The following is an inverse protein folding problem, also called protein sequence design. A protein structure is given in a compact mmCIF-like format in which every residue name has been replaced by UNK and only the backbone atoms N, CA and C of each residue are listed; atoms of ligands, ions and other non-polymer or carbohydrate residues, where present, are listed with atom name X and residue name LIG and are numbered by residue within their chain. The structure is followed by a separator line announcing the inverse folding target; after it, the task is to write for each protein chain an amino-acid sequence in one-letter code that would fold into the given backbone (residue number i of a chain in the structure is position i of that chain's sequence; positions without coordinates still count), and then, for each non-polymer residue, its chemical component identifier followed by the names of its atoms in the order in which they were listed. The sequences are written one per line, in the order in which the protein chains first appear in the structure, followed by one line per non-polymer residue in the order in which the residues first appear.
data_IF_902180054568
#
_entry.id   IF_902180054568
#
_cell.length_a   1.000
_cell.length_b   1.000
_cell.length_c   1.000
_cell.angle_alpha   90.00
_cell.angle_beta   90.00
_cell.angle_gamma   90.00
#
_symmetry.space_group_name_H-M   'P 1'
#
loop_
_entity.id
_entity.type
_entity.pdbx_description
1 polymer ?
#
# COMPACT_ATOMS: atom_id res chain seq x y z
N UNK A 1 23.36 4.89 -20.33
CA UNK A 1 24.00 5.77 -19.16
C UNK A 1 23.28 6.23 -18.58
N UNK A 2 22.63 6.70 -18.68
CA UNK A 2 21.28 7.45 -17.55
C UNK A 2 20.59 6.61 -17.10
N UNK A 3 20.13 5.35 -17.96
CA UNK A 3 19.37 4.52 -16.81
C UNK A 3 20.13 4.16 -15.13
N UNK A 4 21.36 3.92 -16.15
CA UNK A 4 22.69 3.53 -14.73
C UNK A 4 22.30 4.07 -13.48
N UNK A 5 22.63 5.17 -14.24
CA UNK A 5 22.90 6.53 -12.55
C UNK A 5 21.20 6.34 -11.81
N UNK A 6 20.60 6.65 -12.78
CA UNK A 6 19.05 6.99 -12.15
C UNK A 6 18.88 5.57 -10.97
N UNK A 7 18.87 4.70 -11.62
CA UNK A 7 19.15 3.32 -10.73
C UNK A 7 20.00 3.43 -9.17
N UNK A 8 20.87 4.14 -9.75
CA UNK A 8 22.40 4.28 -8.38
C UNK A 8 21.62 5.05 -7.58
N UNK A 9 21.55 6.24 -7.98
CA UNK A 9 20.44 7.04 -7.33
C UNK A 9 19.48 6.73 -6.09
N UNK A 10 18.65 6.21 -7.25
CA UNK A 10 17.05 5.14 -5.98
C UNK A 10 17.63 4.49 -5.10
N UNK A 11 18.53 3.41 -5.38
CA UNK A 11 19.23 2.93 -4.70
C UNK A 11 19.80 3.12 -3.10
N UNK A 12 20.77 4.44 -3.62
CA UNK A 12 21.64 5.45 -2.49
C UNK A 12 20.23 5.73 -1.86
N UNK A 13 19.08 6.71 -2.41
CA UNK A 13 18.27 7.23 -1.46
C UNK A 13 17.43 6.39 -0.88
N UNK A 14 17.04 5.46 -1.31
CA UNK A 14 16.19 3.97 -0.49
C UNK A 14 16.78 3.77 0.67
N UNK A 15 18.50 3.16 0.54
CA UNK A 15 19.57 3.02 1.34
C UNK A 15 19.59 4.13 2.88
N UNK A 16 19.72 5.82 1.98
CA UNK A 16 19.59 6.70 3.15
C UNK A 16 18.47 6.85 3.80
N UNK A 17 17.33 6.42 3.28
CA UNK A 17 16.12 6.31 3.95
C UNK A 17 16.14 5.25 4.94
N UNK A 18 16.09 4.03 4.62
CA UNK A 18 16.48 2.85 5.62
C UNK A 18 17.27 3.31 6.62
N UNK A 19 18.39 3.65 6.32
CA UNK A 19 19.07 4.15 8.03
C UNK A 19 18.39 4.92 8.44
N UNK A 20 17.58 6.33 8.06
CA UNK A 20 16.60 6.80 8.99
C UNK A 20 15.89 6.05 9.41
N UNK A 21 14.94 5.20 8.71
CA UNK A 21 13.99 4.65 10.06
C UNK A 21 14.71 3.85 10.85
N UNK A 22 15.76 3.06 10.47
CA UNK A 22 16.45 2.36 11.50
C UNK A 22 17.27 2.72 12.60
N UNK A 23 17.13 4.43 12.38
CA UNK A 23 18.17 5.46 13.68
C UNK A 23 16.58 5.61 14.31
N UNK A 24 15.85 5.59 13.94
CA UNK A 24 14.40 5.94 14.53
C UNK A 24 14.00 4.81 15.59
N UNK A 25 13.86 4.82 17.05
CA UNK A 25 12.97 3.89 17.43
C UNK A 25 11.88 3.09 17.14
N UNK A 26 10.82 4.77 16.79
CA UNK A 26 9.32 5.02 16.44
C UNK A 26 8.90 3.90 15.27
N UNK A 27 9.89 4.81 14.31
CA UNK A 27 9.69 4.32 12.95
C UNK A 27 10.19 2.89 12.71
N UNK A 28 11.45 2.43 13.28
CA UNK A 28 12.02 1.06 13.15
C UNK A 28 10.48 -0.02 13.97
N UNK A 29 10.31 0.17 14.92
CA UNK A 29 9.11 -0.39 15.59
C UNK A 29 7.60 -0.77 14.23
N UNK A 30 7.64 0.62 13.67
CA UNK A 30 6.66 0.65 12.56
C UNK A 30 6.69 -0.11 11.42
N UNK A 31 8.08 0.09 11.04
CA UNK A 31 8.12 -0.52 9.93
C UNK A 31 8.76 -1.96 9.91
N UNK A 32 8.85 -2.85 10.89
CA UNK A 32 8.70 -3.91 11.25
C UNK A 32 7.37 -4.65 11.20
N UNK A 33 6.34 -3.96 12.03
CA UNK A 33 5.01 -3.96 11.44
C UNK A 33 4.48 -4.72 10.33
N UNK A 34 4.80 -3.51 9.71
CA UNK A 34 4.33 -3.26 8.57
C UNK A 34 4.86 -4.49 7.49
N UNK A 35 6.45 -4.93 7.54
CA UNK A 35 7.52 -5.71 6.73
C UNK A 35 6.86 -6.84 7.61
N UNK A 36 6.31 -7.59 8.83
CA UNK A 36 5.43 -8.45 8.82
C UNK A 36 4.50 -9.15 7.80
N UNK A 37 4.05 -8.42 7.06
CA UNK A 37 2.88 -8.63 5.92
C UNK A 37 3.50 -8.96 4.72
N UNK A 38 3.24 -10.92 4.17
CA UNK A 38 3.81 -10.98 2.96
C UNK A 38 3.49 -10.09 1.97
N UNK A 39 4.63 -9.65 1.17
CA UNK A 39 4.73 -8.98 -0.08
C UNK A 39 4.86 -7.46 0.03
N UNK A 40 5.12 -6.93 1.47
CA UNK A 40 5.41 -6.15 2.08
C UNK A 40 6.88 -6.02 2.37
N UNK A 41 7.97 -5.40 1.36
CA UNK A 41 9.08 -5.02 1.68
C UNK A 41 9.77 -3.69 2.02
N UNK A 42 10.99 -3.48 2.19
CA UNK A 42 11.52 -2.19 2.30
C UNK A 42 10.90 -1.39 1.82
N UNK A 43 10.59 -1.09 0.58
CA UNK A 43 10.24 0.21 -0.33
C UNK A 43 8.95 0.51 0.36
N UNK A 44 8.09 -0.24 0.24
CA UNK A 44 6.44 0.30 0.62
C UNK A 44 6.78 0.70 2.11
N UNK A 45 7.50 0.04 2.99
CA UNK A 45 7.62 0.18 4.75
C UNK A 45 7.44 1.67 4.34
N UNK A 46 8.77 2.32 4.15
CA UNK A 46 9.70 3.24 4.14
C UNK A 46 8.82 4.56 3.61
N UNK A 47 8.24 4.17 2.32
CA UNK A 47 6.82 5.32 1.54
C UNK A 47 5.99 5.60 2.18
N UNK A 48 5.11 4.06 2.82
CA UNK A 48 4.47 4.66 3.88
C UNK A 48 4.79 5.52 5.00
N UNK A 49 5.72 5.49 5.66
CA UNK A 49 6.28 6.24 7.17
C UNK A 49 6.27 7.64 6.39
N UNK A 50 7.15 7.81 5.17
CA UNK A 50 7.58 9.13 4.85
C UNK A 50 6.75 9.68 3.80
N UNK A 51 5.59 9.12 3.42
CA UNK A 51 4.96 9.74 2.36
C UNK A 51 3.11 9.84 3.15
N UNK A 52 3.35 9.24 3.57
CA UNK A 52 1.59 8.74 4.50
C UNK A 52 1.95 8.71 6.18
N UNK A 53 1.97 9.32 6.35
CA UNK A 53 2.15 9.92 7.96
C UNK A 53 0.61 9.59 8.83
N UNK A 54 -0.47 9.82 7.45
CA UNK A 54 -1.83 9.37 8.16
C UNK A 54 -2.22 7.99 8.69
N UNK A 55 -1.26 7.46 8.05
CA UNK A 55 -1.77 5.87 7.90
C UNK A 55 -2.53 5.27 8.82
N UNK A 56 -2.42 5.09 10.33
CA UNK A 56 -2.84 5.05 11.06
C UNK A 56 -3.82 5.56 11.79
N UNK A 57 -4.37 6.80 11.67
CA UNK A 57 -4.98 7.48 11.86
C UNK A 57 -6.31 7.92 11.39
N UNK A 58 -6.52 7.43 9.84
CA UNK A 58 -7.36 7.32 8.50
C UNK A 58 -8.18 6.62 8.33
N UNK A 59 -9.34 6.12 8.29
CA UNK A 59 -10.19 5.22 7.86
C UNK A 59 -10.15 4.50 6.58
N UNK A 60 -10.74 3.41 5.73
CA UNK A 60 -10.72 2.95 5.07
C UNK A 60 -10.62 3.58 3.67
N UNK A 61 -11.99 4.39 3.75
CA UNK A 61 -12.61 5.32 2.87
C UNK A 61 -11.64 6.57 3.01
N UNK A 62 -11.24 6.98 3.70
CA UNK A 62 -10.00 8.39 3.50
C UNK A 62 -9.10 7.67 3.37
N UNK A 63 -8.31 6.91 3.18
CA UNK A 63 -6.72 5.95 2.85
C UNK A 63 -7.16 5.96 1.44
N UNK A 64 -7.96 5.61 0.96
CA UNK A 64 -8.15 4.74 -0.39
C UNK A 64 -8.31 5.94 -1.38
N UNK A 65 -9.12 7.09 -0.68
CA UNK A 65 -9.56 8.67 -1.44
C UNK A 65 -7.82 9.45 -1.71
N UNK A 66 -7.27 9.74 -0.30
CA UNK A 66 -5.97 9.99 -0.32
C UNK A 66 -5.05 9.59 -0.82
N UNK A 67 -4.77 8.13 -1.43
CA UNK A 67 -4.03 7.30 -2.28
C UNK A 67 -4.05 6.92 -3.65
N UNK A 68 -5.60 7.37 -4.06
CA UNK A 68 -6.21 7.33 -5.45
C UNK A 68 -6.85 5.75 -5.56
N UNK A 69 -7.12 5.12 -4.89
CA UNK A 69 -7.57 3.82 -4.78
C UNK A 69 -9.33 3.44 -4.83
N UNK A 70 -9.84 4.49 -4.35
CA UNK A 70 -10.73 4.43 -4.58
C UNK A 70 -11.88 4.13 -5.19
N UNK A 71 -12.71 3.45 -5.05
CA UNK A 71 -13.67 3.38 -6.30
C UNK A 71 -14.58 4.28 -6.91
N UNK A 72 -13.98 4.65 -8.15
CA UNK A 72 -14.74 5.86 -8.90
C UNK A 72 -16.43 5.50 -8.96
N UNK A 73 -16.74 6.59 -8.60
CA UNK A 73 -18.24 6.65 -8.68
C UNK A 73 -18.71 7.35 -9.37
N UNK A 74 -19.18 6.65 -11.01
CA UNK A 74 -19.27 6.96 -12.64
C UNK A 74 -20.70 8.17 -12.04
N UNK A 75 -21.13 8.49 -11.43
CA UNK A 75 -22.44 9.18 -11.13
C UNK A 75 -21.86 10.87 -10.69
N UNK A 76 -20.64 10.64 -10.02
CA UNK A 76 -20.27 11.89 -10.15
C UNK A 76 -19.35 12.93 -10.69
N UNK A 77 -19.33 12.05 -11.93
CA UNK A 77 -18.83 13.09 -13.06
C UNK A 77 -17.01 13.15 -13.21
N UNK A 78 -16.87 13.03 -14.35
CA UNK A 78 -15.25 12.94 -14.88
C UNK A 78 -14.51 14.10 -14.08
N UNK A 79 -14.74 15.24 -12.91
CA UNK A 79 -14.32 16.10 -12.45
C UNK A 79 -13.51 15.65 -11.12
N UNK A 80 -14.21 14.44 -10.24
CA UNK A 80 -14.14 14.05 -9.35
C UNK A 80 -12.83 13.01 -9.56
N UNK A 81 -13.10 12.34 -10.71
CA UNK A 81 -12.12 11.48 -10.81
C UNK A 81 -10.88 12.17 -11.41
N UNK A 82 -10.63 13.06 -12.02
CA UNK A 82 -9.54 13.97 -12.18
C UNK A 82 -8.99 14.17 -10.42
N UNK A 83 -9.90 14.79 -10.34
CA UNK A 83 -9.27 15.42 -8.62
C UNK A 83 -8.69 14.47 -7.78
N UNK A 84 -8.76 13.17 -7.62
CA UNK A 84 -8.46 12.13 -7.38
C UNK A 84 -7.40 11.43 -7.93
N UNK A 85 -7.24 11.49 -8.86
CA UNK A 85 -5.87 11.41 -9.81
C UNK A 85 -4.53 12.43 -9.38
N UNK A 86 -5.16 13.89 -8.97
CA UNK A 86 -4.14 14.84 -8.93
C UNK A 86 -3.80 15.14 -7.78
N UNK A 87 -5.03 14.81 -6.80
CA UNK A 87 -5.01 14.89 -5.50
C UNK A 87 -4.27 13.25 -4.63
N UNK A 88 -4.22 12.55 -5.07
CA UNK A 88 -4.18 11.14 -4.86
C UNK A 88 -2.24 11.30 -4.67
N UNK A 89 -1.83 10.70 -3.82
CA UNK A 89 -0.07 10.43 -3.67
C UNK A 89 0.40 8.94 -4.57
N UNK A 90 0.84 10.08 -5.74
CA UNK A 90 1.22 9.09 -6.85
C UNK A 90 2.08 7.71 -6.57
N UNK A 91 3.14 8.53 -5.80
CA UNK A 91 4.22 7.80 -5.54
C UNK A 91 4.29 6.56 -4.45
N UNK A 92 3.38 6.73 -3.49
CA UNK A 92 3.09 5.65 -2.72
C UNK A 92 1.51 4.65 -3.38
N UNK A 93 0.79 4.86 -4.24
CA UNK A 93 -0.29 4.22 -4.91
C UNK A 93 0.56 3.02 -6.23
N UNK A 94 1.92 3.71 -6.77
CA UNK A 94 2.94 3.46 -7.48
C UNK A 94 4.13 1.92 -6.58
N UNK A 95 3.98 2.44 -4.83
CA UNK A 95 4.87 1.40 -4.59
C UNK A 95 3.67 0.49 -4.53
N UNK A 96 2.35 1.34 -4.04
CA UNK A 96 1.93 -0.06 -3.20
C UNK A 96 0.98 -1.14 -4.46
N UNK A 97 1.21 -0.34 -5.51
CA UNK A 97 0.46 -1.66 -6.45
C UNK A 97 1.34 -2.44 -7.33
N UNK A 98 2.75 -1.89 -6.78
CA UNK A 98 4.15 -2.94 -6.88
C UNK A 98 4.19 -4.34 -5.89
N UNK A 99 4.16 -3.77 -4.40
CA UNK A 99 3.58 -4.65 -3.24
C UNK A 99 2.22 -5.52 -3.52
N UNK A 100 1.28 -5.18 -3.85
CA UNK A 100 0.13 -5.42 -3.99
C UNK A 100 0.18 -7.05 -4.68
N UNK A 101 1.13 -6.59 -6.08
CA UNK A 101 1.57 -7.58 -7.33
C UNK A 101 2.47 -8.99 -6.75
N UNK A 102 3.25 -8.57 -5.56
CA UNK A 102 4.22 -9.71 -4.89
C UNK A 102 3.28 -10.47 -3.70
N UNK A 103 2.13 -9.11 -3.27
CA UNK A 103 1.19 -10.06 -2.21
C UNK A 103 0.22 -11.09 -2.65
N UNK A 104 -0.27 -10.58 -3.38
CA UNK A 104 -1.10 -11.66 -4.59
C UNK A 104 -0.64 -12.88 -5.06
N UNK A 105 0.92 -12.91 -5.36
CA UNK A 105 1.75 -14.36 -5.18
C UNK A 105 2.12 -14.98 -4.24
N UNK A 106 2.22 -14.05 -2.86
CA UNK A 106 3.04 -14.82 -1.79
C UNK A 106 2.19 -14.72 -0.23
N UNK A 107 0.97 -14.01 -0.81
CA UNK A 107 0.34 -13.59 0.64
C UNK A 107 -1.55 -14.24 0.32
N UNK A 108 -1.23 -15.34 1.17
CA UNK A 108 -2.65 -16.11 0.86
C UNK A 108 -4.02 -15.33 1.17
N UNK A 109 -3.97 -14.61 2.51
CA UNK A 109 -4.94 -14.04 2.48
C UNK A 109 -5.59 -12.99 1.08
N UNK A 110 -4.35 -12.23 0.64
CA UNK A 110 -4.74 -11.15 -0.94
C UNK A 110 -4.67 -12.39 -1.84
N UNK A 111 -4.20 -13.37 -1.93
CA UNK A 111 -4.21 -14.17 -3.03
C UNK A 111 -5.47 -14.64 -2.92
N UNK A 112 -6.21 -15.35 -1.79
CA UNK A 112 -7.88 -15.52 -1.87
C UNK A 112 -8.56 -14.83 -2.33
N UNK A 113 -8.75 -13.30 -1.62
CA UNK A 113 -9.23 -12.03 -1.77
C UNK A 113 -9.52 -11.67 -3.31
N UNK A 114 -8.23 -11.62 -4.26
CA UNK A 114 -7.90 -11.43 -5.67
C UNK A 114 -8.83 -12.62 -6.27
N UNK A 115 -8.37 -13.66 -5.85
CA UNK A 115 -8.93 -14.98 -6.87
C UNK A 115 -10.54 -15.23 -6.88
N UNK A 116 -11.31 -14.72 -5.32
CA UNK A 116 -12.47 -14.79 -5.30
C UNK A 116 -13.01 -13.54 -6.15
N UNK A 117 -12.39 -12.65 -6.41
CA UNK A 117 -13.10 -11.04 -7.45
C UNK A 117 -13.16 -11.67 -8.82
N UNK A 118 -11.75 -12.13 -8.94
CA UNK A 118 -11.85 -12.38 -10.27
C UNK A 118 -12.80 -13.47 -10.98
N UNK A 119 -13.10 -14.70 -9.94
CA UNK A 119 -13.95 -15.62 -10.18
C UNK A 119 -15.57 -15.17 -10.50
N UNK A 120 -15.69 -13.83 -9.25
CA UNK A 120 -17.09 -13.26 -9.98
C UNK A 120 -16.95 -12.00 -11.53
N UNK A 121 -16.13 -12.42 -11.83
CA UNK A 121 -16.13 -12.20 -13.12
C UNK A 121 -15.46 -10.73 -13.10
N UNK A 122 -14.68 -10.32 -12.45
CA UNK A 122 -14.06 -8.84 -12.21
C UNK A 122 -12.96 -8.41 -12.90
N UNK A 123 -12.60 -7.34 -13.74
CA UNK A 123 -11.73 -7.38 -14.51
C UNK A 123 -10.27 -7.24 -13.73
N UNK A 124 -9.17 -7.88 -14.03
CA UNK A 124 -7.94 -8.01 -13.27
C UNK A 124 -7.72 -6.03 -12.88
N UNK A 125 -7.60 -5.38 -13.55
CA UNK A 125 -7.31 -3.85 -12.62
C UNK A 125 -7.92 -3.61 -11.91
N UNK A 126 -9.50 -4.25 -11.72
CA UNK A 126 -10.62 -3.73 -10.71
C UNK A 126 -10.02 -4.62 -9.75
N UNK A 127 -9.72 -5.85 -9.78
CA UNK A 127 -9.33 -6.73 -8.43
C UNK A 127 -8.34 -6.16 -8.28
N UNK A 128 -7.13 -6.26 -8.59
CA UNK A 128 -5.88 -5.49 -7.97
C UNK A 128 -6.18 -4.18 -6.89
N UNK A 129 -7.01 -3.07 -8.18
CA UNK A 129 -7.27 -2.37 -7.03
C UNK A 129 -7.90 -2.36 -6.09
N UNK A 130 -8.58 -3.64 -6.08
CA UNK A 130 -9.65 -3.46 -4.77
C UNK A 130 -8.10 -4.49 -3.75
N UNK A 131 -7.52 -5.21 -4.12
CA UNK A 131 -6.57 -5.44 -3.22
C UNK A 131 -5.53 -4.72 -3.08
N UNK A 132 -5.42 -3.51 -3.53
CA UNK A 132 -4.71 -2.35 -2.82
C UNK A 132 -5.25 -2.11 -1.82
N UNK A 133 -6.69 -1.06 -2.09
CA UNK A 133 -7.42 -0.99 -0.92
C UNK A 133 -7.33 -1.94 0.49
N UNK A 134 -7.48 -3.44 0.14
CA UNK A 134 -7.51 -3.99 1.01
C UNK A 134 -5.98 -4.25 1.86
N UNK A 135 -5.26 -4.41 1.45
CA UNK A 135 -3.86 -4.10 1.80
C UNK A 135 -3.74 -3.31 2.65
N UNK A 136 -3.72 -1.89 2.02
CA UNK A 136 -3.57 -0.41 2.51
C UNK A 136 -4.53 -0.14 4.04
N UNK A 137 -5.82 -1.12 4.12
CA UNK A 137 -6.75 -1.00 5.23
C UNK A 137 -5.77 -1.60 6.21
N UNK A 138 -5.47 -2.91 5.91
CA UNK A 138 -4.86 -3.85 7.18
C UNK A 138 -3.55 -3.44 7.46
N UNK A 139 -2.72 -2.86 6.55
CA UNK A 139 -1.36 -2.21 7.19
C UNK A 139 -1.74 -0.52 8.07
N UNK A 140 -2.98 0.15 7.53
CA UNK A 140 -3.40 1.06 8.98
C UNK A 140 -3.48 0.46 10.09
N UNK A 141 -4.67 -0.69 9.60
CA UNK A 141 -5.32 -1.02 11.40
C UNK A 141 -4.19 -1.98 11.64
N UNK A 142 -3.04 -2.02 11.66
CA UNK A 142 -1.82 -2.73 12.07
C UNK A 142 -1.23 -2.01 12.91
N UNK A 143 -0.57 -1.42 12.22
CA UNK A 143 -0.05 0.72 13.05
C UNK A 143 -1.19 0.93 14.51
N UNK A 144 -2.48 1.27 13.69
CA UNK A 144 -3.66 1.44 15.12
C UNK A 144 -3.50 0.27 16.01
N UNK A 145 -3.49 -0.57 16.19
CA UNK A 145 -3.76 -1.55 16.98
C UNK A 145 -2.26 -1.77 17.65
N UNK A 146 -0.67 -1.95 17.04
CA UNK A 146 0.48 -2.09 17.57
C UNK A 146 0.32 -3.50 17.29
N UNK A 147 0.29 -4.39 16.02
CA UNK A 147 -0.17 -5.83 16.33
C UNK A 147 0.71 -6.25 14.99
N UNK A 148 1.52 -7.06 15.03
CA UNK A 148 1.68 -7.49 13.42
C UNK A 148 0.96 -8.33 12.91
N UNK A 149 1.43 -8.79 11.52
CA UNK A 149 0.63 -9.56 10.68
C UNK A 149 -0.30 -10.95 11.40
N UNK A 150 -1.26 -11.43 11.43
CA UNK A 150 -1.84 -12.26 11.47
C UNK A 150 -3.17 -12.43 10.37
N UNK A 151 -2.91 -13.55 9.77
CA UNK A 151 -3.74 -14.36 8.66
C UNK A 151 -5.54 -13.75 9.16
N UNK A 152 -5.65 -14.62 10.23
CA UNK A 152 -6.92 -14.83 10.63
C UNK A 152 -7.26 -13.63 10.97
N UNK A 153 -6.87 -12.67 11.37
CA UNK A 153 -7.47 -11.26 12.08
C UNK A 153 -7.93 -10.57 10.52
N UNK A 154 -6.84 -10.67 9.04
CA UNK A 154 -7.26 -9.96 8.10
C UNK A 154 -8.10 -10.65 7.05
N UNK A 155 -8.90 -12.00 7.86
CA UNK A 155 -10.43 -12.39 7.22
C UNK A 155 -11.34 -12.14 7.22
N UNK A 156 -11.77 -10.83 8.88
CA UNK A 156 -12.66 -10.83 9.68
C UNK A 156 -13.15 -9.52 8.89
N UNK A 157 -11.96 -8.85 8.56
CA UNK A 157 -12.13 -7.35 8.10
C UNK A 157 -12.38 -7.40 6.48
#
# INVERSE_FOLDING_TARGET
MHLRWLKQELKRTNEELEQIVQESPIWREKAALLRSVPGVGPTLSVTLLAELPELEHLNRKQLAALVGVAPVNRDSGTLRGIRTIWGGRSGVRTVLYMATLCAVRFNSTIKAFYERLRAKGKPKKVALTACMRKLLTILGAMLRNRTPWQPQAAVIS
#
